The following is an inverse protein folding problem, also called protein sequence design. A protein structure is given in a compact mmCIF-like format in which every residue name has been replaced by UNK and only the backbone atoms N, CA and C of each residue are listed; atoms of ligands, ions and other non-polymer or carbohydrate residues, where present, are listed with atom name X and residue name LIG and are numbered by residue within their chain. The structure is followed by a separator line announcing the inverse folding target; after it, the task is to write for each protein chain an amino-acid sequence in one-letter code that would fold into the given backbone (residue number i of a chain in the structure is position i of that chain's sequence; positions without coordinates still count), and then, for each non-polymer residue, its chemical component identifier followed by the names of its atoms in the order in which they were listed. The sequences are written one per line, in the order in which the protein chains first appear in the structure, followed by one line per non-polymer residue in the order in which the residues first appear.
data_IF_383956753239
#
_entry.id   IF_383956753239
#
_cell.length_a   1.000
_cell.length_b   1.000
_cell.length_c   1.000
_cell.angle_alpha   90.00
_cell.angle_beta   90.00
_cell.angle_gamma   90.00
#
_symmetry.space_group_name_H-M   'P 1'
#
loop_
_entity.id
_entity.type
_entity.pdbx_description
1 polymer ?
#
# COMPACT_ATOMS: atom_id res chain seq x y z
N UNK A 1 -7.80 13.57 -7.98
CA UNK A 1 -8.58 12.32 -8.28
C UNK A 1 -9.10 11.99 -7.46
N UNK A 2 -10.44 11.71 -7.15
CA UNK A 2 -11.16 11.26 -5.55
C UNK A 2 -10.69 10.29 -5.10
N UNK A 3 -9.25 9.76 -5.19
CA UNK A 3 -8.92 8.88 -4.36
C UNK A 3 -7.15 9.20 -3.91
N UNK A 4 -7.35 8.90 -2.91
CA UNK A 4 -5.82 9.35 -1.82
C UNK A 4 -4.84 8.38 -2.43
N UNK A 5 -3.38 8.81 -2.04
CA UNK A 5 -2.18 7.98 -2.31
C UNK A 5 -2.08 6.68 -2.47
N UNK A 6 -1.47 5.65 -2.38
CA UNK A 6 -1.98 4.22 -2.21
C UNK A 6 -0.68 4.10 -1.04
N UNK A 7 0.31 4.98 -0.89
CA UNK A 7 1.58 5.30 -0.04
C UNK A 7 1.45 5.18 1.42
N UNK A 8 -0.15 5.81 1.58
CA UNK A 8 -0.45 6.39 2.83
C UNK A 8 -1.19 4.69 3.62
N UNK A 9 -1.49 3.88 2.37
CA UNK A 9 -2.22 2.85 2.87
C UNK A 9 -1.55 1.78 4.39
N UNK A 10 -0.34 1.55 4.11
CA UNK A 10 0.09 0.84 5.61
C UNK A 10 0.05 1.14 6.55
N UNK A 11 0.58 2.81 6.50
CA UNK A 11 0.63 3.24 7.96
C UNK A 11 -0.52 3.63 8.70
N UNK A 12 -1.71 4.10 7.71
CA UNK A 12 -3.47 4.02 8.11
C UNK A 12 -3.33 2.91 8.38
N UNK A 13 -3.25 1.96 7.66
CA UNK A 13 -4.05 0.18 8.04
C UNK A 13 -3.38 -0.20 9.60
N UNK A 14 -1.82 0.13 9.77
CA UNK A 14 -1.30 0.28 11.09
C UNK A 14 -1.87 0.24 11.94
N UNK A 15 -2.20 1.97 11.99
CA UNK A 15 -2.79 2.88 12.79
C UNK A 15 -4.23 2.49 13.39
N UNK A 16 -5.05 1.52 12.29
CA UNK A 16 -6.19 1.37 12.62
C UNK A 16 -6.49 0.15 13.17
N UNK A 17 -5.43 -0.92 12.53
CA UNK A 17 -5.01 -2.16 13.70
C UNK A 17 -4.79 -1.94 14.91
N UNK A 18 -3.82 -0.74 15.42
CA UNK A 18 -3.89 -0.52 16.82
C UNK A 18 -5.00 0.23 17.46
N UNK A 19 -6.11 1.25 16.79
CA UNK A 19 -6.83 1.74 17.62
C UNK A 19 -7.89 0.19 17.48
N UNK A 20 -7.89 -0.62 17.37
CA UNK A 20 -9.04 -1.46 16.84
C UNK A 20 -10.45 -1.30 17.49
N UNK A 21 -11.13 -0.21 16.20
CA UNK A 21 -12.27 0.74 16.29
C UNK A 21 -13.54 -0.32 16.03
N UNK A 22 -14.08 -0.26 17.04
CA UNK A 22 -15.49 -0.66 17.23
C UNK A 22 -16.75 0.54 15.64
N UNK A 23 -16.20 1.70 15.74
CA UNK A 23 -17.13 2.40 15.00
C UNK A 23 -15.82 3.30 14.33
N UNK A 24 -16.10 3.44 12.57
CA UNK A 24 -15.30 4.19 11.63
C UNK A 24 -16.24 5.30 11.11
N UNK A 25 -15.67 6.59 11.10
CA UNK A 25 -16.27 7.78 10.17
C UNK A 25 -15.52 8.02 9.04
N UNK A 26 -15.40 7.45 7.80
CA UNK A 26 -14.65 7.59 6.56
C UNK A 26 -15.37 9.39 6.13
N UNK A 27 -14.38 10.52 5.92
CA UNK A 27 -14.79 12.05 5.44
C UNK A 27 -14.48 11.70 3.92
N UNK A 28 -15.63 11.84 3.33
CA UNK A 28 -14.60 12.22 1.61
C UNK A 28 -14.39 10.54 1.57
N UNK A 29 -16.02 9.79 0.95
CA UNK A 29 -15.75 8.67 0.95
C UNK A 29 -15.04 8.31 -0.48
N UNK A 30 -15.44 8.69 -1.68
CA UNK A 30 -14.86 9.13 -3.04
C UNK A 30 -15.19 7.82 -3.90
N UNK A 31 -14.76 6.99 -4.16
CA UNK A 31 -15.06 5.60 -4.66
C UNK A 31 -14.77 4.75 -4.10
N UNK A 32 -14.79 4.46 -2.39
CA UNK A 32 -14.61 3.48 -1.75
C UNK A 32 -14.17 3.23 -1.07
N UNK A 33 -12.44 3.44 -1.71
CA UNK A 33 -11.22 3.13 -1.44
C UNK A 33 -11.01 2.87 0.32
N UNK A 34 -11.45 3.68 1.49
CA UNK A 34 -10.71 3.74 2.68
C UNK A 34 -12.30 2.60 3.39
N UNK A 35 -13.35 2.43 2.80
CA UNK A 35 -14.36 1.66 3.46
C UNK A 35 -14.17 0.57 2.89
N UNK A 36 -13.44 -0.36 2.09
CA UNK A 36 -13.20 -1.16 1.20
C UNK A 36 -12.04 -1.81 2.65
N UNK A 37 -10.56 -1.37 2.67
CA UNK A 37 -9.64 -1.46 3.36
C UNK A 37 -10.24 -1.43 4.70
N UNK A 38 -10.93 -0.37 5.32
CA UNK A 38 -11.26 -0.82 6.54
C UNK A 38 -11.89 -2.00 7.00
N UNK A 39 -13.52 -2.17 5.95
CA UNK A 39 -13.32 -3.70 6.35
C UNK A 39 -12.19 -4.80 5.85
N UNK A 40 -11.85 -4.68 4.76
CA UNK A 40 -10.77 -5.85 4.78
C UNK A 40 -9.64 -6.11 6.19
N UNK A 41 -9.29 -5.06 6.52
CA UNK A 41 -8.81 -5.29 8.02
C UNK A 41 -8.72 -5.36 9.55
N UNK A 42 -10.47 -4.83 9.21
CA UNK A 42 -11.11 -5.07 10.64
C UNK A 42 -11.86 -6.32 10.86
N UNK A 43 -12.75 -6.42 9.60
CA UNK A 43 -13.61 -7.10 9.59
C UNK A 43 -13.57 -9.05 9.04
N UNK A 44 -12.83 -8.57 8.01
CA UNK A 44 -12.04 -9.63 6.73
C UNK A 44 -10.98 -10.59 7.01
N UNK A 45 -10.13 -9.92 7.67
CA UNK A 45 -9.22 -10.09 8.40
C UNK A 45 -9.52 -10.95 9.54
N UNK A 46 -10.44 -10.68 10.29
CA UNK A 46 -10.97 -11.31 11.36
C UNK A 46 -11.38 -12.98 11.38
N UNK A 47 -11.87 -13.45 9.74
CA UNK A 47 -12.42 -14.60 9.23
C UNK A 47 -11.17 -15.47 9.14
N UNK A 48 -10.28 -15.54 9.36
CA UNK A 48 -9.44 -16.70 9.67
C UNK A 48 -9.42 -17.34 11.06
N UNK A 49 -10.06 -16.38 11.93
CA UNK A 49 -10.48 -17.22 13.08
C UNK A 49 -11.63 -17.46 13.11
N UNK A 50 -12.91 -16.26 12.97
CA UNK A 50 -14.34 -16.50 12.73
C UNK A 50 -14.69 -16.57 11.12
N UNK A 51 -14.68 -17.51 10.53
CA UNK A 51 -15.25 -17.96 9.21
C UNK A 51 -16.45 -16.93 8.62
N UNK A 52 -17.33 -16.93 9.81
CA UNK A 52 -18.45 -16.02 9.64
C UNK A 52 -18.42 -14.83 9.40
N UNK A 53 -17.15 -14.11 9.37
CA UNK A 53 -16.78 -12.80 8.97
C UNK A 53 -16.77 -12.67 7.75
N UNK A 54 -16.59 -13.49 6.27
CA UNK A 54 -17.03 -13.40 5.20
C UNK A 54 -18.33 -12.91 5.03
N UNK A 55 -19.53 -12.97 5.73
CA UNK A 55 -20.45 -12.30 5.48
C UNK A 55 -20.70 -11.12 6.04
N UNK A 56 -21.41 -10.13 5.01
CA UNK A 56 -21.73 -8.62 5.58
C UNK A 56 -22.64 -9.10 7.12
N UNK A 57 -23.81 -9.15 6.72
CA UNK A 57 -24.44 -9.84 7.92
C UNK A 57 -23.25 -9.79 9.51
N UNK A 58 -22.37 -10.40 9.37
CA UNK A 58 -21.64 -10.92 10.59
C UNK A 58 -20.56 -9.69 11.00
N UNK A 59 -20.30 -8.42 9.98
CA UNK A 59 -19.38 -7.56 10.68
C UNK A 59 -19.74 -6.70 11.59
N UNK A 60 -18.76 -6.91 12.38
CA UNK A 60 -18.81 -6.00 13.96
C UNK A 60 -18.82 -4.45 13.79
N UNK A 61 -17.26 -4.36 12.91
CA UNK A 61 -17.31 -2.29 13.14
C UNK A 61 -18.43 -2.02 12.48
N UNK A 62 -18.77 -0.98 12.82
CA UNK A 62 -19.76 0.15 12.06
C UNK A 62 -18.98 1.02 11.46
N UNK A 63 -19.14 1.24 10.32
CA UNK A 63 -18.18 2.03 8.85
C UNK A 63 -19.33 2.86 8.64
N UNK A 64 -19.50 4.06 8.80
CA UNK A 64 -19.96 5.06 7.99
C UNK A 64 -19.09 6.09 7.12
N UNK A 65 -20.30 6.74 6.20
CA UNK A 65 -19.07 7.81 5.31
C UNK A 65 -19.98 8.81 4.93
N UNK A 66 -18.87 10.07 5.04
CA UNK A 66 -19.73 11.27 4.37
C UNK A 66 -19.23 11.33 2.79
N UNK A 67 -20.10 11.92 2.42
CA UNK A 67 -20.00 12.37 0.74
C UNK A 67 -20.76 13.36 0.01
N UNK A 68 -20.02 14.16 -0.49
CA UNK A 68 -20.71 15.56 -0.99
C UNK A 68 -21.06 15.51 -2.20
N UNK A 69 -20.47 14.43 -3.11
CA UNK A 69 -20.67 14.50 -4.35
C UNK A 69 -21.51 13.10 -4.55
N UNK A 70 -22.88 13.11 -4.58
CA UNK A 70 -23.91 11.51 -4.55
C UNK A 70 -23.55 10.87 -5.55
N UNK A 71 -22.88 11.59 -6.86
CA UNK A 71 -22.19 10.87 -8.26
C UNK A 71 -21.84 9.79 -8.15
N UNK A 72 -20.63 9.95 -7.07
CA UNK A 72 -19.27 9.04 -6.89
C UNK A 72 -20.04 7.83 -6.37
N UNK A 73 -21.13 7.75 -5.88
CA UNK A 73 -21.85 7.02 -4.90
C UNK A 73 -22.35 5.30 -6.17
N UNK A 74 -21.43 4.35 -5.74
CA UNK A 74 -22.44 3.13 -6.39
C UNK A 74 -22.81 2.02 -5.73
N UNK A 75 -23.67 1.38 -6.15
CA UNK A 75 -23.78 -0.07 -5.14
C UNK A 75 -22.66 -0.50 -4.61
N UNK A 76 -21.12 -0.48 -4.75
CA UNK A 76 -20.50 -0.87 -3.85
C UNK A 76 -20.33 -0.47 -2.29
N UNK A 77 -20.41 0.91 -3.06
CA UNK A 77 -20.95 2.08 -1.56
C UNK A 77 -21.72 1.16 -0.46
N UNK A 78 -23.13 1.15 -0.80
CA UNK A 78 -23.86 0.51 -0.06
C UNK A 78 -23.94 -0.67 0.32
N UNK A 79 -22.73 -1.65 -0.28
CA UNK A 79 -22.08 -2.72 0.55
C UNK A 79 -21.59 -2.50 1.25
N UNK A 80 -20.56 -1.81 1.11
CA UNK A 80 -18.89 -1.62 1.94
C UNK A 80 -19.55 -0.77 3.61
N UNK A 81 -20.01 0.46 3.31
CA UNK A 81 -20.88 1.16 4.25
C UNK A 81 -21.85 0.86 4.89
N UNK A 82 -22.30 0.88 6.32
CA UNK A 82 -23.30 0.86 6.96
C UNK A 82 -24.59 2.00 6.68
N UNK A 83 -23.86 3.08 6.30
CA UNK A 83 -25.01 4.26 6.08
C UNK A 83 -23.61 4.97 5.62
N UNK A 84 -24.36 6.40 4.57
CA UNK A 84 -23.54 7.19 3.86
C UNK A 84 -24.34 8.28 4.26
N UNK A 85 -24.06 9.85 4.65
CA UNK A 85 -24.53 10.57 4.80
C UNK A 85 -24.17 11.15 3.62
N UNK A 86 -25.18 11.66 3.05
CA UNK A 86 -24.93 12.91 1.41
C UNK A 86 -24.86 14.35 1.81
N UNK A 87 -24.03 15.09 2.04
CA UNK A 87 -23.75 16.26 2.06
C UNK A 87 -22.29 16.88 2.74
N UNK A 88 -22.51 18.39 2.62
CA UNK A 88 -21.15 18.64 3.43
C UNK A 88 -20.57 18.40 4.54
N UNK A 89 -19.42 18.09 4.86
CA UNK A 89 -18.70 17.25 5.52
C UNK A 89 -18.91 18.66 7.53
N UNK A 90 -18.89 19.55 6.74
CA UNK A 90 -18.70 20.72 7.48
C UNK A 90 -20.15 21.10 8.83
N UNK A 91 -20.94 20.45 7.87
CA UNK A 91 -22.34 20.86 8.24
C UNK A 91 -22.72 19.60 9.21
N UNK A 92 -22.67 18.63 8.23
CA UNK A 92 -22.97 16.99 8.73
C UNK A 92 -21.92 16.86 10.29
N UNK A 93 -20.96 17.16 10.42
CA UNK A 93 -20.04 16.50 11.42
C UNK A 93 -20.71 17.00 12.65
N UNK A 94 -21.27 18.06 12.34
CA UNK A 94 -22.08 18.82 14.13
C UNK A 94 -22.92 18.40 14.49
N UNK A 95 -24.16 17.08 13.87
CA UNK A 95 -25.38 16.37 14.00
C UNK A 95 -24.75 14.86 14.05
N UNK A 96 -23.66 14.57 13.54
CA UNK A 96 -23.49 12.89 13.55
C UNK A 96 -22.84 12.29 14.72
N UNK A 97 -23.67 11.11 15.24
CA UNK A 97 -22.84 10.34 16.29
C UNK A 97 -21.40 10.64 16.55
N UNK A 98 -20.76 10.04 17.92
CA UNK A 98 -19.52 9.60 17.71
C UNK A 98 -18.67 8.04 17.49
N UNK A 99 -17.95 8.47 16.79
CA UNK A 99 -17.16 7.18 16.39
C UNK A 99 -15.75 7.00 16.78
N UNK A 100 -15.11 5.35 16.96
CA UNK A 100 -13.94 5.76 17.33
C UNK A 100 -12.78 5.77 16.79
N UNK A 101 -12.94 5.88 15.26
CA UNK A 101 -12.35 6.78 14.58
C UNK A 101 -12.61 7.15 13.47
N UNK A 102 -12.50 8.70 13.27
CA UNK A 102 -13.12 9.52 12.29
C UNK A 102 -11.93 9.95 11.48
N UNK A 103 -11.90 9.56 10.00
CA UNK A 103 -10.90 9.09 9.30
C UNK A 103 -11.12 10.51 7.96
N UNK A 104 -10.08 11.63 7.60
CA UNK A 104 -10.06 12.47 6.89
C UNK A 104 -9.21 12.11 5.58
N UNK A 105 -9.17 11.26 4.15
CA UNK A 105 -8.53 10.54 3.54
C UNK A 105 -8.31 11.50 2.83
N UNK A 106 -7.22 12.99 2.45
CA UNK A 106 -7.30 13.80 1.49
C UNK A 106 -8.15 14.65 0.86
N UNK A 107 -8.64 15.07 2.20
CA UNK A 107 -10.24 15.60 1.73
C UNK A 107 -9.84 17.48 2.76
N UNK A 108 -8.96 17.43 3.67
CA UNK A 108 -8.98 19.07 4.73
C UNK A 108 -7.90 19.74 3.73
N UNK A 109 -7.41 19.34 2.57
CA UNK A 109 -7.02 20.72 1.38
C UNK A 109 -7.92 21.30 0.35
N UNK A 110 -9.27 20.56 0.52
CA UNK A 110 -10.22 21.24 -0.16
C UNK A 110 -11.07 22.03 0.41
N UNK A 111 -10.96 22.38 1.20
CA UNK A 111 -11.46 23.54 2.42
C UNK A 111 -10.58 24.83 2.51
N UNK A 112 -11.10 25.99 3.06
CA UNK A 112 -10.54 27.25 3.02
C UNK A 112 -9.61 26.67 4.60
N UNK A 113 -8.66 26.88 5.04
CA UNK A 113 -7.80 26.94 5.95
C UNK A 113 -8.90 27.28 7.54
N UNK A 114 -9.24 28.30 7.44
CA UNK A 114 -10.04 28.37 8.52
C UNK A 114 -11.17 27.32 8.69
N UNK A 115 -12.14 27.19 7.71
CA UNK A 115 -12.95 25.80 7.67
C UNK A 115 -12.50 24.36 8.06
N UNK A 116 -11.51 24.15 7.43
CA UNK A 116 -10.96 22.78 7.41
C UNK A 116 -10.55 23.06 9.47
N UNK A 117 -9.68 24.15 9.28
CA UNK A 117 -9.45 24.02 11.02
C UNK A 117 -10.87 23.58 11.99
N UNK A 118 -11.87 24.42 12.06
CA UNK A 118 -12.76 23.86 12.14
C UNK A 118 -13.62 22.61 12.08
N UNK A 119 -13.21 21.80 11.03
CA UNK A 119 -13.95 20.61 10.64
C UNK A 119 -12.95 19.58 11.44
N UNK A 120 -11.48 20.06 11.49
CA UNK A 120 -11.09 18.89 12.13
C UNK A 120 -10.90 19.12 14.10
N UNK A 121 -11.45 20.15 14.48
CA UNK A 121 -12.21 20.60 16.37
C UNK A 121 -13.52 19.64 15.68
N UNK A 122 -14.57 20.18 14.98
CA UNK A 122 -15.58 19.09 15.14
C UNK A 122 -15.29 17.70 14.65
N UNK A 123 -14.60 17.17 14.05
CA UNK A 123 -13.93 15.64 14.05
C UNK A 123 -13.26 15.31 15.14
N UNK A 124 -12.64 16.04 16.08
CA UNK A 124 -11.97 15.54 17.01
C UNK A 124 -13.13 15.32 18.46
N UNK A 125 -13.77 16.10 18.09
CA UNK A 125 -14.86 16.53 19.16
C UNK A 125 -16.06 14.88 19.27
N UNK A 126 -16.07 14.57 17.89
CA UNK A 126 -16.83 13.34 18.11
C UNK A 126 -15.97 12.32 17.72
N UNK A 127 -14.65 12.13 17.77
CA UNK A 127 -13.71 11.09 17.67
C UNK A 127 -13.40 10.47 19.08
N UNK A 128 -14.03 8.96 19.80
CA UNK A 128 -13.57 8.64 20.60
C UNK A 128 -12.30 8.25 21.04
N UNK A 129 -11.31 7.77 20.26
CA UNK A 129 -10.08 7.41 20.18
C UNK A 129 -8.93 8.22 19.09
N UNK A 130 -9.52 8.23 18.14
CA UNK A 130 -8.32 9.19 17.34
C UNK A 130 -9.29 9.94 15.83
N UNK A 131 -8.29 11.10 15.62
CA UNK A 131 -8.93 11.51 14.23
C UNK A 131 -7.76 11.45 13.36
N UNK A 132 -7.27 10.82 12.18
CA UNK A 132 -6.46 10.50 11.39
C UNK A 132 -7.13 11.06 9.89
N UNK A 133 -5.95 11.64 9.92
CA UNK A 133 -5.59 12.93 8.72
C UNK A 133 -5.05 12.34 7.71
N UNK A 134 -4.84 12.30 6.09
CA UNK A 134 -4.14 12.42 5.37
C UNK A 134 -4.33 13.41 4.22
N UNK A 135 -3.00 14.04 3.93
CA UNK A 135 -2.71 15.85 3.21
C UNK A 135 -1.74 15.96 2.47
N UNK A 136 -1.80 16.20 1.23
CA UNK A 136 -0.55 16.56 0.05
C UNK A 136 0.31 17.71 1.03
N UNK A 137 1.57 17.47 0.99
CA UNK A 137 2.77 18.23 1.72
C UNK A 137 3.06 19.59 1.31
N UNK A 138 3.28 19.37 -0.03
CA UNK A 138 2.99 20.29 -1.10
C UNK A 138 1.74 21.00 -2.05
N UNK A 139 2.00 22.11 -2.48
CA UNK A 139 0.91 22.55 -3.18
C UNK A 139 0.69 22.20 -4.50
N UNK A 140 -0.41 21.37 -4.96
CA UNK A 140 -0.99 20.77 -5.91
C UNK A 140 -2.04 21.62 -6.09
N UNK A 141 -1.41 22.10 -7.32
CA UNK A 141 -3.04 22.75 -8.72
C UNK A 141 -3.90 21.63 -8.96
N UNK A 142 -4.91 21.53 -8.34
CA UNK A 142 -6.24 20.48 -8.68
C UNK A 142 -7.64 21.38 -9.06
N UNK A 143 -7.82 21.68 -9.96
CA UNK A 143 -9.18 22.34 -10.63
C UNK A 143 -10.30 21.02 -10.45
N UNK A 144 -11.63 21.75 -10.73
CA UNK A 144 -12.93 21.00 -10.70
C UNK A 144 -12.04 19.33 -11.47
N UNK A 145 -12.46 18.59 -11.11
CA UNK A 145 -12.76 17.19 -11.57
C UNK A 145 -14.31 16.15 -11.98
N UNK A 146 -14.24 16.43 -13.17
CA UNK A 146 -15.80 15.50 -13.59
C UNK A 146 -16.71 16.65 -13.33
N UNK A 147 -16.90 17.97 -13.52
CA UNK A 147 -17.78 19.12 -13.10
C UNK A 147 -17.76 18.97 -11.51
N UNK A 148 -17.04 18.27 -10.34
CA UNK A 148 -17.49 18.69 -9.01
C UNK A 148 -15.96 19.52 -8.57
N UNK A 149 -16.39 21.12 -8.35
CA UNK A 149 -15.55 22.16 -8.04
C UNK A 149 -15.08 22.06 -6.44
N UNK A 150 -15.68 20.87 -5.44
CA UNK A 150 -15.04 20.27 -4.46
C UNK A 150 -14.31 19.82 -4.28
N UNK A 151 -13.35 19.24 -5.44
CA UNK A 151 -12.19 18.23 -5.50
C UNK A 151 -11.03 19.44 -5.82
N UNK A 152 -11.50 20.95 -5.90
CA UNK A 152 -10.65 21.94 -5.71
C UNK A 152 -9.65 22.29 -4.54
N UNK A 153 -8.25 22.40 -4.64
CA UNK A 153 -7.26 22.52 -2.78
C UNK A 153 -7.56 24.03 -3.05
N UNK A 154 -7.87 23.88 -1.66
CA UNK A 154 -8.05 25.36 -1.31
C UNK A 154 -7.11 25.85 -0.31
N UNK A 155 -6.64 25.14 0.39
CA UNK A 155 -5.58 25.24 1.08
C UNK A 155 -4.39 24.16 1.21
N UNK A 156 -3.43 24.64 1.98
CA UNK A 156 -1.91 23.41 2.21
C UNK A 156 -1.91 23.54 3.75
N UNK A 157 -1.90 22.00 4.07
CA UNK A 157 -1.04 22.03 5.35
C UNK A 157 0.33 21.69 5.35
N UNK A 158 0.67 22.06 6.93
CA UNK A 158 1.77 21.89 7.55
C UNK A 158 1.84 20.85 8.88
N UNK A 159 2.42 20.64 9.18
CA UNK A 159 3.18 19.98 10.86
C UNK A 159 2.26 21.20 11.90
N UNK A 160 2.90 22.26 11.68
CA UNK A 160 2.59 23.38 12.52
C UNK A 160 1.23 23.68 12.81
N UNK A 161 0.16 23.57 11.57
CA UNK A 161 -1.08 24.04 11.80
C UNK A 161 -1.60 22.51 12.69
N UNK A 162 -1.24 21.52 12.41
CA UNK A 162 -1.73 20.29 13.44
C UNK A 162 -1.16 20.55 14.79
N UNK A 163 0.24 20.74 14.68
CA UNK A 163 0.64 20.90 16.10
C UNK A 163 -0.19 21.98 17.16
N UNK A 164 -0.85 22.77 16.62
CA UNK A 164 -2.36 23.15 17.27
C UNK A 164 -3.60 22.27 18.51
N UNK A 165 -3.22 21.07 17.60
CA UNK A 165 -4.03 20.16 18.75
C UNK A 165 -2.98 20.01 19.95
N UNK A 166 -3.47 19.24 21.02
CA UNK A 166 -2.84 19.19 21.89
C UNK A 166 -2.71 17.44 21.92
N UNK A 167 -1.00 16.86 22.10
CA UNK A 167 -0.72 15.25 21.64
C UNK A 167 -1.14 15.17 19.90
N UNK A 168 -1.08 15.99 19.14
CA UNK A 168 -0.98 15.85 17.53
C UNK A 168 0.39 15.30 17.38
N UNK A 169 0.08 14.08 16.59
CA UNK A 169 1.33 13.18 16.44
C UNK A 169 1.55 13.79 15.12
N UNK A 170 2.41 14.08 14.32
CA UNK A 170 2.25 14.22 13.05
C UNK A 170 3.29 13.47 11.96
N UNK A 171 3.54 12.65 10.84
CA UNK A 171 4.90 12.05 10.13
C UNK A 171 4.35 12.49 8.58
N UNK A 172 5.62 12.42 7.77
CA UNK A 172 5.57 12.86 6.96
C UNK A 172 5.88 11.10 6.46
N UNK A 173 4.63 10.49 5.39
CA UNK A 173 5.11 9.34 4.55
C UNK A 173 5.59 9.00 3.88
N UNK A 174 5.88 10.00 2.97
CA UNK A 174 6.60 9.97 1.82
C UNK A 174 7.09 11.66 1.60
N UNK A 175 7.85 11.96 0.58
CA UNK A 175 8.15 13.13 0.24
C UNK A 175 6.90 14.28 -0.24
N UNK A 176 5.50 13.60 -0.23
CA UNK A 176 4.66 14.37 -0.39
C UNK A 176 3.70 14.10 0.19
N UNK A 177 3.54 13.45 1.72
CA UNK A 177 1.99 12.99 2.19
C UNK A 177 3.15 13.46 3.42
N UNK A 178 1.65 14.33 3.86
CA UNK A 178 1.46 14.35 5.50
C UNK A 178 0.40 13.43 6.20
N UNK A 179 0.66 12.37 7.39
CA UNK A 179 -0.55 12.33 8.06
C UNK A 179 -0.30 12.72 9.52
N UNK A 180 -1.64 13.19 9.71
CA UNK A 180 -1.63 13.41 11.43
C UNK A 180 -2.42 12.52 12.24
N UNK A 181 -2.11 12.53 13.39
CA UNK A 181 -2.92 11.62 14.26
C UNK A 181 -3.03 12.49 15.29
N UNK A 182 -4.49 13.00 15.80
CA UNK A 182 -5.15 13.84 16.69
C UNK A 182 -6.06 12.76 17.89
N UNK A 183 -5.70 13.38 18.81
CA UNK A 183 -6.33 12.23 19.88
C UNK A 183 -6.90 13.38 21.16
N UNK A 184 -8.22 13.00 21.69
CA UNK A 184 -8.11 13.85 23.01
C UNK A 184 -7.36 12.99 24.09
N UNK A 185 -6.62 13.77 25.34
CA UNK A 185 -5.66 13.30 26.33
C UNK A 185 -6.34 11.74 27.00
N UNK A 186 -5.44 10.55 26.83
CA UNK A 186 -5.64 9.49 27.54
C UNK A 186 -4.76 8.73 26.66
N UNK A 187 -4.51 7.58 27.49
CA UNK A 187 -3.83 6.46 27.24
C UNK A 187 -4.34 5.47 26.39
N UNK A 188 -3.71 4.53 25.75
CA UNK A 188 -1.89 4.51 25.49
C UNK A 188 -1.41 5.70 24.18
N UNK A 189 0.00 5.44 24.25
CA UNK A 189 0.63 6.40 23.23
C UNK A 189 0.56 5.22 21.92
N UNK A 190 0.48 5.74 20.95
CA UNK A 190 0.12 5.16 19.66
C UNK A 190 1.37 5.30 19.03
N UNK A 191 2.12 4.17 18.46
CA UNK A 191 3.11 4.58 18.07
C UNK A 191 3.15 4.45 16.43
N UNK A 192 3.05 5.53 15.68
CA UNK A 192 2.92 5.79 14.19
C UNK A 192 3.85 5.08 13.92
N UNK A 193 4.29 4.15 13.40
CA UNK A 193 5.58 3.18 13.11
C UNK A 193 6.09 4.35 12.04
N UNK A 194 7.35 4.67 12.07
CA UNK A 194 8.22 5.19 11.62
C UNK A 194 7.85 4.95 9.80
N UNK A 195 8.28 5.67 8.91
CA UNK A 195 7.70 5.51 7.42
C UNK A 195 9.21 4.49 7.63
N UNK A 196 8.31 3.26 6.73
CA UNK A 196 9.56 2.01 6.49
C UNK A 196 10.16 3.00 5.12
N UNK A 197 11.53 3.56 5.51
CA UNK A 197 11.95 4.30 4.51
C UNK A 197 11.37 3.73 3.04
N UNK A 198 10.85 4.89 2.44
CA UNK A 198 10.08 4.80 0.75
C UNK A 198 10.68 3.41 0.07
N UNK A 199 10.13 2.73 -0.30
CA UNK A 199 11.19 1.86 -1.16
C UNK A 199 12.09 2.53 -1.90
N UNK A 200 13.12 2.28 -2.16
CA UNK A 200 13.95 3.73 -2.71
C UNK A 200 13.05 3.23 -4.45
N UNK A 201 12.70 4.70 -4.88
CA UNK A 201 12.26 5.00 -6.22
C UNK A 201 12.51 3.40 -6.83
N UNK A 202 11.60 3.13 -7.60
CA UNK A 202 11.58 2.16 -8.34
C UNK A 202 12.82 1.98 -9.43
N UNK A 203 12.60 3.26 -9.80
CA UNK A 203 13.70 3.80 -10.90
C UNK A 203 15.52 3.25 -10.11
N UNK A 204 15.68 3.86 -8.48
CA UNK A 204 16.20 3.60 -8.01
C UNK A 204 16.87 2.04 -7.44
N UNK A 205 15.70 1.82 -7.15
CA UNK A 205 15.68 -0.05 -6.75
C UNK A 205 16.18 -0.41 -8.16
N UNK A 206 15.30 -0.46 -9.29
CA UNK A 206 15.69 -1.06 -10.55
C UNK A 206 17.51 -0.66 -10.88
N UNK A 207 18.29 0.39 -10.79
CA UNK A 207 19.43 0.92 -10.96
C UNK A 207 20.19 -0.44 -10.05
N UNK A 208 19.96 -0.01 -8.88
CA UNK A 208 20.57 -1.17 -7.84
C UNK A 208 20.54 -2.35 -7.97
N UNK A 209 19.67 -3.17 -8.71
CA UNK A 209 19.78 -4.39 -8.53
C UNK A 209 20.37 -4.39 -10.37
N UNK A 210 20.25 -3.75 -10.62
CA UNK A 210 21.10 -4.01 -12.11
C UNK A 210 22.33 -4.27 -11.95
N UNK A 211 22.93 -3.07 -11.49
CA UNK A 211 24.36 -2.81 -10.76
C UNK A 211 24.70 -4.38 -9.78
N UNK A 212 23.94 -4.34 -9.03
CA UNK A 212 24.21 -6.03 -8.46
C UNK A 212 24.21 -6.86 -9.35
N UNK A 213 23.66 -7.38 -10.24
CA UNK A 213 23.67 -8.28 -11.12
C UNK A 213 24.78 -8.54 -12.06
N UNK A 214 25.27 -7.08 -12.57
CA UNK A 214 26.53 -6.70 -13.39
C UNK A 214 27.90 -7.23 -12.94
N UNK A 215 27.61 -6.23 -11.74
CA UNK A 215 28.67 -7.01 -10.35
C UNK A 215 28.91 -8.72 -10.24
N UNK A 216 27.69 -9.40 -9.87
CA UNK A 216 27.64 -10.90 -9.70
C UNK A 216 28.01 -11.67 -11.16
N UNK A 217 27.34 -11.39 -12.28
CA UNK A 217 27.65 -11.80 -13.73
C UNK A 217 28.72 -11.20 -14.52
N UNK A 218 29.85 -11.91 -14.42
CA UNK A 218 31.01 -11.54 -15.39
C UNK A 218 30.07 -11.70 -16.76
N UNK A 219 30.46 -10.89 -17.64
CA UNK A 219 30.02 -9.90 -18.92
C UNK A 219 29.72 -10.98 -20.02
N UNK A 220 30.48 -12.28 -19.85
CA UNK A 220 30.42 -13.17 -20.97
C UNK A 220 29.35 -14.17 -20.87
N UNK A 221 29.19 -14.60 -19.64
CA UNK A 221 28.53 -15.36 -19.21
C UNK A 221 26.97 -15.56 -19.05
N UNK A 222 26.23 -16.65 -19.56
CA UNK A 222 25.12 -16.55 -19.35
C UNK A 222 24.38 -17.16 -18.18
N UNK A 223 23.31 -16.48 -17.86
CA UNK A 223 22.56 -16.62 -16.47
C UNK A 223 21.11 -16.92 -16.77
N UNK A 224 20.36 -17.44 -15.87
CA UNK A 224 19.04 -17.62 -15.58
C UNK A 224 18.35 -16.13 -14.95
N UNK A 225 17.82 -15.49 -15.25
CA UNK A 225 16.90 -14.61 -15.10
C UNK A 225 15.58 -14.50 -13.88
N UNK A 226 15.34 -14.79 -13.09
CA UNK A 226 13.90 -14.82 -12.83
C UNK A 226 13.33 -13.41 -12.24
N UNK A 227 12.96 -12.66 -12.65
CA UNK A 227 12.69 -10.96 -12.30
C UNK A 227 11.26 -10.42 -12.95
N UNK A 228 10.41 -11.72 -13.35
CA UNK A 228 8.88 -11.36 -13.75
C UNK A 228 8.28 -10.44 -14.71
N UNK A 229 9.62 -10.41 -15.53
CA UNK A 229 9.98 -9.50 -16.70
C UNK A 229 10.24 -8.06 -16.21
N UNK A 230 10.69 -7.42 -15.77
CA UNK A 230 11.00 -6.12 -15.39
C UNK A 230 12.10 -5.73 -15.57
N UNK A 231 13.11 -6.24 -15.85
CA UNK A 231 14.54 -5.89 -15.69
C UNK A 231 14.88 -6.40 -17.07
N UNK A 232 14.19 -7.35 -17.92
CA UNK A 232 14.64 -7.87 -19.30
C UNK A 232 15.28 -6.83 -20.59
N UNK A 233 14.34 -5.31 -20.82
CA UNK A 233 14.96 -4.43 -21.36
C UNK A 233 15.89 -3.65 -21.08
N UNK A 234 16.02 -3.58 -19.77
CA UNK A 234 17.15 -2.58 -19.12
C UNK A 234 18.40 -3.03 -18.74
N UNK A 235 18.45 -4.58 -18.86
CA UNK A 235 20.34 -4.84 -18.79
C UNK A 235 20.99 -5.01 -20.43
N UNK A 236 21.88 -5.12 -20.50
CA UNK A 236 22.87 -4.97 -21.82
C UNK A 236 22.58 -6.35 -22.31
N UNK A 237 21.78 -6.04 -23.68
CA UNK A 237 21.47 -7.64 -24.65
C UNK A 237 22.21 -8.95 -24.36
N UNK A 238 21.93 -9.63 -23.96
CA UNK A 238 23.48 -11.26 -24.04
C UNK A 238 23.08 -11.84 -23.21
N UNK A 239 23.51 -12.16 -22.12
CA UNK A 239 23.33 -13.39 -21.50
C UNK A 239 22.46 -13.89 -20.75
N UNK A 240 21.48 -12.92 -20.32
CA UNK A 240 20.24 -13.40 -19.41
C UNK A 240 19.18 -13.81 -20.20
N UNK A 241 19.08 -15.28 -19.86
CA UNK A 241 18.16 -16.09 -20.17
C UNK A 241 16.27 -16.15 -19.21
N UNK A 242 15.45 -15.65 -19.70
CA UNK A 242 13.77 -15.85 -18.74
C UNK A 242 13.84 -16.98 -18.90
N UNK A 243 12.69 -17.67 -17.25
CA UNK A 243 12.83 -18.62 -16.89
C UNK A 243 11.17 -18.25 -16.67
N UNK A 244 10.54 -19.36 -17.12
CA UNK A 244 10.46 -20.08 -18.00
C UNK A 244 11.26 -19.70 -19.64
N UNK A 245 11.82 -20.38 -20.09
CA UNK A 245 12.67 -19.94 -21.48
C UNK A 245 11.66 -20.75 -22.48
N UNK A 246 11.18 -19.91 -23.38
CA UNK A 246 10.58 -20.75 -24.65
C UNK A 246 11.40 -20.09 -26.15
N UNK A 247 12.01 -20.37 -27.38
CA UNK A 247 12.48 -19.70 -27.99
C UNK A 247 13.30 -18.44 -27.46
N UNK A 248 14.07 -18.21 -26.45
CA UNK A 248 14.29 -16.95 -26.09
C UNK A 248 13.57 -15.67 -25.14
N UNK A 249 12.00 -16.41 -25.37
CA UNK A 249 10.86 -15.44 -24.56
C UNK A 249 10.82 -16.46 -23.45
N UNK A 250 9.94 -15.35 -22.65
CA UNK A 250 9.25 -15.93 -21.29
C UNK A 250 8.09 -16.17 -21.74
N UNK A 251 8.03 -17.50 -21.08
CA UNK A 251 6.53 -18.35 -21.14
C UNK A 251 5.65 -18.24 -19.79
N UNK A 252 5.75 -17.36 -18.97
CA UNK A 252 5.35 -17.92 -18.13
C UNK A 252 6.05 -18.28 -16.85
N UNK A 253 5.38 -18.46 -15.47
CA UNK A 253 5.91 -19.01 -14.49
C UNK A 253 5.35 -20.50 -14.59
N UNK A 254 6.46 -21.68 -14.29
CA UNK A 254 6.01 -23.15 -14.31
C UNK A 254 5.10 -23.65 -13.46
N UNK A 255 4.72 -24.47 -14.23
CA UNK A 255 2.85 -24.97 -13.56
C UNK A 255 2.87 -25.81 -12.06
N UNK A 256 4.60 -26.41 -11.88
CA UNK A 256 5.14 -27.44 -10.55
C UNK A 256 6.10 -26.86 -10.79
N UNK A 257 6.69 -27.28 -9.26
CA UNK A 257 8.23 -27.90 -8.92
C UNK A 257 8.99 -28.06 -9.58
N UNK A 258 8.55 -29.59 -10.39
CA UNK A 258 8.98 -30.70 -10.94
C UNK A 258 9.35 -29.74 -12.34
N UNK A 259 8.34 -28.84 -12.92
CA UNK A 259 8.98 -28.61 -14.27
C UNK A 259 10.00 -27.47 -14.09
N UNK A 260 10.05 -26.53 -12.97
CA UNK A 260 11.18 -25.62 -12.47
C UNK A 260 12.01 -25.98 -12.50
N UNK A 261 12.35 -27.43 -11.79
CA UNK A 261 13.51 -28.29 -11.61
C UNK A 261 14.19 -28.65 -12.97
N UNK A 262 13.12 -29.04 -13.73
CA UNK A 262 13.78 -29.33 -15.38
C UNK A 262 14.22 -28.91 -15.92
N UNK A 263 13.96 -27.67 -16.05
CA UNK A 263 13.58 -26.24 -16.94
C UNK A 263 15.43 -25.35 -16.17
N UNK A 264 15.24 -25.51 -15.11
CA UNK A 264 17.07 -25.10 -14.51
C UNK A 264 17.72 -26.21 -14.79
N UNK A 265 17.74 -27.24 -14.78
CA UNK A 265 19.02 -28.23 -15.11
C UNK A 265 19.10 -28.44 -17.12
N UNK A 266 17.71 -28.12 -17.53
CA UNK A 266 17.84 -28.14 -18.82
C UNK A 266 19.34 -26.40 -19.65
N UNK A 267 18.59 -25.44 -18.63
CA UNK A 267 19.18 -24.41 -18.69
C UNK A 267 20.93 -24.21 -18.46
N UNK A 268 20.90 -24.98 -17.41
CA UNK A 268 22.29 -25.04 -17.15
C UNK A 268 23.10 -25.85 -17.94
N UNK A 269 22.65 -27.27 -18.25
CA UNK A 269 22.94 -28.17 -19.44
C UNK A 269 23.47 -27.43 -20.81
N UNK A 270 22.69 -26.13 -20.93
CA UNK A 270 23.19 -25.24 -22.44
C UNK A 270 23.66 -24.17 -21.73
N UNK A 271 24.53 -24.53 -20.81
CA UNK A 271 25.40 -23.44 -20.25
C UNK A 271 25.28 -21.95 -19.21
N UNK A 272 24.10 -22.57 -18.51
CA UNK A 272 23.82 -21.39 -17.79
C UNK A 272 24.44 -21.65 -16.24
N UNK A 273 24.78 -20.06 -15.92
CA UNK A 273 26.55 -20.57 -14.80
C UNK A 273 25.91 -20.03 -13.67
N UNK A 274 24.71 -18.87 -13.73
CA UNK A 274 24.27 -18.73 -12.41
C UNK A 274 22.11 -19.03 -12.40
N UNK A 275 21.60 -18.77 -11.36
CA UNK A 275 20.06 -18.05 -11.44
C UNK A 275 20.51 -17.26 -10.10
N UNK A 276 19.55 -16.14 -10.73
CA UNK A 276 19.44 -14.70 -10.17
C UNK A 276 17.88 -14.62 -10.05
N UNK A 277 17.55 -14.21 -8.86
CA UNK A 277 16.39 -13.76 -8.23
C UNK A 277 16.51 -12.62 -7.72
N UNK A 278 15.14 -11.64 -8.27
CA UNK A 278 15.62 -10.72 -8.45
C UNK A 278 14.10 -10.18 -7.22
N UNK A 279 14.43 -9.29 -6.05
CA UNK A 279 13.31 -8.79 -4.95
C UNK A 279 11.60 -9.03 -5.32
N UNK A 280 11.43 -8.75 -6.57
CA UNK A 280 10.12 -8.73 -7.13
C UNK A 280 9.16 -9.97 -7.36
N UNK A 281 10.71 -11.36 -7.58
CA UNK A 281 10.33 -12.05 -8.00
C UNK A 281 11.00 -13.76 -6.45
N UNK A 282 11.24 -12.78 -5.52
CA UNK A 282 11.32 -13.91 -4.35
C UNK A 282 10.18 -14.55 -3.58
N UNK A 283 9.11 -14.35 -4.40
CA UNK A 283 7.73 -15.11 -4.21
C UNK A 283 7.94 -16.45 -4.37
N UNK A 284 8.65 -16.64 -5.53
CA UNK A 284 8.89 -17.95 -6.72
C UNK A 284 9.75 -19.16 -5.19
N UNK A 285 10.60 -18.43 -4.37
CA UNK A 285 11.00 -19.21 -3.45
C UNK A 285 10.06 -19.66 -2.86
N UNK A 286 9.75 -19.18 -2.41
CA UNK A 286 8.24 -19.55 -1.20
C UNK A 286 7.17 -20.42 -1.75
N UNK A 287 6.72 -20.16 -3.01
CA UNK A 287 5.86 -21.19 -3.68
C UNK A 287 6.06 -22.11 -4.30
N UNK A 288 7.35 -22.08 -4.51
CA UNK A 288 7.96 -23.81 -5.17
C UNK A 288 8.79 -24.04 -4.11
N UNK A 289 8.73 -24.81 -3.35
CA UNK A 289 9.27 -25.26 -2.00
C UNK A 289 9.97 -26.07 -2.28
N UNK A 290 9.87 -26.97 -3.21
CA UNK A 290 10.72 -27.92 -3.52
C UNK A 290 12.03 -28.03 -4.87
N UNK A 291 11.62 -26.68 -4.99
CA UNK A 291 13.17 -26.20 -6.09
C UNK A 291 13.03 -25.38 -5.57
N UNK A 292 12.96 -24.58 -4.38
CA UNK A 292 13.67 -23.60 -3.67
C UNK A 292 14.72 -24.33 -2.74
N UNK A 293 14.15 -25.76 -1.88
CA UNK A 293 15.23 -27.00 -1.78
C UNK A 293 16.17 -27.53 -2.36
N UNK A 294 15.72 -27.82 -4.00
CA UNK A 294 16.61 -28.50 -4.78
C UNK A 294 17.75 -27.36 -4.97
N UNK A 295 17.62 -26.12 -5.04
CA UNK A 295 18.22 -24.97 -5.30
C UNK A 295 19.32 -25.35 -3.98
N UNK A 296 19.11 -25.14 -2.95
CA UNK A 296 19.52 -24.94 -1.78
C UNK A 296 20.97 -26.19 -0.79
N UNK A 297 20.14 -27.11 -1.76
CA UNK A 297 20.70 -28.85 -1.64
C UNK A 297 22.25 -28.94 -2.81
N UNK A 298 21.75 -28.35 -3.99
CA UNK A 298 22.66 -28.75 -4.72
C UNK A 298 23.41 -27.58 -5.36
N UNK A 299 23.28 -26.30 -5.35
CA UNK A 299 23.93 -25.65 -5.68
C UNK A 299 24.42 -24.11 -4.56
N UNK A 300 25.75 -23.93 -4.53
CA UNK A 300 26.27 -23.02 -3.41
C UNK A 300 24.70 -21.42 -3.68
N UNK A 301 24.57 -20.75 -2.56
CA UNK A 301 23.99 -19.65 -2.45
C UNK A 301 25.14 -18.12 -2.50
N UNK A 302 25.32 -17.75 -3.34
CA UNK A 302 26.45 -16.76 -3.65
C UNK A 302 25.81 -15.36 -3.41
N UNK A 303 24.67 -15.22 -3.26
CA UNK A 303 23.97 -14.20 -3.08
C UNK A 303 22.69 -14.48 -1.91
N UNK A 304 22.48 -13.38 -1.24
CA UNK A 304 21.35 -13.80 -0.60
C UNK A 304 21.00 -12.41 0.36
N UNK A 305 20.49 -11.41 -0.19
CA UNK A 305 20.04 -10.20 0.49
C UNK A 305 18.82 -9.32 -0.35
N UNK A 306 18.22 -8.35 0.39
CA UNK A 306 16.89 -7.64 -0.17
C UNK A 306 16.98 -7.33 -1.57
N UNK A 307 17.78 -7.46 -2.30
CA UNK A 307 17.94 -7.02 -3.69
C UNK A 307 17.68 -8.32 -4.48
N UNK A 308 18.63 -9.54 -4.65
CA UNK A 308 18.83 -10.50 -5.16
C UNK A 308 19.01 -11.82 -4.51
N UNK A 309 19.25 -12.83 -4.65
CA UNK A 309 18.78 -13.96 -4.35
C UNK A 309 19.96 -14.97 -5.33
N UNK A 310 20.93 -15.48 -5.62
CA UNK A 310 21.58 -15.72 -6.54
C UNK A 310 22.25 -17.31 -5.68
N UNK A 311 22.33 -18.38 -7.28
CA UNK A 311 22.91 -19.51 -7.18
C UNK A 311 23.76 -20.25 -7.67
N UNK A 312 25.11 -20.38 -7.73
CA UNK A 312 25.87 -20.57 -9.16
C UNK A 312 25.99 -21.83 -8.96
N UNK A 313 25.33 -22.00 -10.53
CA UNK A 313 24.75 -23.55 -11.20
C UNK A 313 26.19 -24.25 -11.86
N UNK A 314 27.53 -24.03 -11.14
CA UNK A 314 28.73 -24.99 -11.57
C UNK A 314 29.03 -26.40 -10.66
#
# INVERSE_FOLDING_TARGET
MPSSRPNTIPTVIHLVRQLKPGSILDVGVGFGKWGHLFREYTDILEAERDPARYRRENWQVRIEGIEAHAAYLTPMHQYLYDQIHVGDAALLMKSLASYDLVFLGDIIEHFEKAAGMALLQDALARANKAVIVTTPKYEIVQEDLCGNELERHRSLWSAEDFGQFPGAIVQTVDEATLIAVLRKPGPPALEVAPPRSAPPDEAVRQRQIREAILQLVPREKRFILIDDEQLRYSLPRGPAIPFLEKAGEFWGPPPDDATAIRELERLRGEGATLVVFVWGSFWWLDHYAEFARHLRAEYPCVRDDELLVAFDLK
#
